data_IF_126511971519
#
_entry.id   IF_126511971519
#
_cell.length_a   1.000
_cell.length_b   1.000
_cell.length_c   1.000
_cell.angle_alpha   90.00
_cell.angle_beta   90.00
_cell.angle_gamma   90.00
#
_symmetry.space_group_name_H-M   'P 1'
#
loop_
_entity.id
_entity.type
_entity.pdbx_description
1 polymer ?
#
# COMPACT_ATOMS: atom_id res chain seq x y z
N UNK A 1 -19.28 3.27 21.52
CA UNK A 1 -18.08 4.46 21.96
C UNK A 1 -17.47 4.39 23.02
N UNK A 2 -18.11 3.37 24.18
CA UNK A 2 -17.09 2.77 25.02
C UNK A 2 -16.42 2.14 24.98
N UNK A 3 -15.98 1.13 24.09
CA UNK A 3 -15.28 0.57 23.11
C UNK A 3 -14.35 0.70 22.58
N UNK A 4 -14.31 1.78 21.96
CA UNK A 4 -13.16 2.56 21.31
C UNK A 4 -12.31 3.73 22.33
N UNK A 5 -12.34 3.87 23.47
CA UNK A 5 -12.34 4.65 24.78
C UNK A 5 -11.22 3.55 25.38
N UNK A 6 -11.09 2.13 25.21
CA UNK A 6 -9.87 1.24 25.92
C UNK A 6 -9.10 1.05 25.15
N UNK A 7 -8.93 1.30 23.47
CA UNK A 7 -7.82 1.19 23.16
C UNK A 7 -6.64 2.17 23.37
N UNK A 8 -7.35 3.37 23.77
CA UNK A 8 -6.23 4.35 24.90
C UNK A 8 -5.14 3.69 25.67
N UNK A 9 -5.66 2.35 26.53
CA UNK A 9 -4.67 2.12 27.05
C UNK A 9 -3.58 0.66 26.53
N UNK A 10 -3.94 0.16 25.26
CA UNK A 10 -3.05 -0.82 25.48
C UNK A 10 -1.85 -0.13 24.28
N UNK A 11 -0.78 -0.86 25.23
CA UNK A 11 0.62 -0.53 24.95
C UNK A 11 1.28 -1.48 23.70
N UNK A 12 2.06 -0.85 22.92
CA UNK A 12 2.75 -1.08 22.09
C UNK A 12 4.38 -0.52 21.72
N UNK A 13 5.54 -1.23 21.19
CA UNK A 13 6.75 -1.02 20.91
C UNK A 13 6.76 -0.64 19.33
N UNK A 14 7.30 0.34 19.24
CA UNK A 14 7.95 0.97 17.82
C UNK A 14 9.60 0.44 17.60
N UNK A 15 9.96 0.37 16.51
CA UNK A 15 11.12 0.07 16.10
C UNK A 15 12.10 1.18 16.57
N UNK A 16 13.31 1.66 17.72
CA UNK A 16 14.16 2.53 18.11
C UNK A 16 15.25 2.73 17.06
N UNK A 17 15.93 1.85 16.60
CA UNK A 17 16.69 1.85 15.39
C UNK A 17 16.52 0.58 14.76
N UNK A 18 16.06 0.29 13.35
CA UNK A 18 16.44 -0.84 12.34
C UNK A 18 17.84 -1.66 13.17
N UNK A 19 18.41 -0.86 12.85
CA UNK A 19 20.08 -1.36 13.10
C UNK A 19 20.54 -1.43 14.56
N UNK A 20 19.63 -1.71 15.41
CA UNK A 20 20.53 -1.19 16.60
C UNK A 20 19.86 -2.84 17.30
N UNK A 21 21.18 -3.43 18.50
CA UNK A 21 20.93 -4.31 19.22
C UNK A 21 19.65 -4.20 20.12
N UNK A 22 19.02 -2.83 20.69
CA UNK A 22 17.67 -3.09 21.22
C UNK A 22 16.57 -2.37 20.08
N UNK A 23 16.38 -3.68 19.59
CA UNK A 23 15.25 -3.25 18.19
C UNK A 23 14.26 -2.26 18.34
N UNK A 24 13.75 -2.44 19.67
CA UNK A 24 12.61 -0.97 20.18
C UNK A 24 13.03 -0.41 21.24
N UNK A 25 11.46 0.78 21.00
CA UNK A 25 11.88 1.57 21.96
C UNK A 25 11.40 1.02 23.50
N UNK A 26 11.07 2.02 24.34
CA UNK A 26 10.52 1.45 25.75
C UNK A 26 8.81 1.34 24.95
N UNK A 27 7.95 0.75 25.60
CA UNK A 27 6.64 0.85 25.50
C UNK A 27 5.71 1.70 25.74
N UNK A 28 4.85 1.87 24.64
CA UNK A 28 4.00 2.99 24.93
C UNK A 28 2.46 3.29 24.75
N UNK A 29 2.02 3.80 25.78
CA UNK A 29 0.44 3.47 25.32
C UNK A 29 -0.23 4.64 24.09
N UNK A 30 -1.15 3.82 23.80
CA UNK A 30 -1.57 4.50 21.99
C UNK A 30 -1.75 6.10 22.99
N UNK A 31 -2.08 5.88 24.20
CA UNK A 31 -2.95 7.69 24.39
C UNK A 31 -1.29 8.24 24.50
N UNK A 32 -0.40 7.46 24.66
CA UNK A 32 0.81 8.90 24.88
C UNK A 32 0.95 9.07 23.61
N UNK A 33 1.19 8.10 22.94
CA UNK A 33 1.50 8.26 21.32
C UNK A 33 0.86 9.00 20.84
N UNK A 34 -0.52 9.73 20.80
CA UNK A 34 -1.11 10.70 20.42
C UNK A 34 -0.90 11.74 20.82
N UNK A 35 -0.15 11.89 21.90
CA UNK A 35 -0.07 13.48 22.64
C UNK A 35 1.22 13.55 21.85
N UNK A 36 2.45 13.12 21.09
CA UNK A 36 3.18 13.52 20.10
C UNK A 36 3.17 14.68 19.30
N UNK A 37 3.90 15.64 19.18
CA UNK A 37 4.05 16.52 18.14
C UNK A 37 3.70 15.81 16.78
N UNK A 38 4.02 14.32 16.70
CA UNK A 38 3.28 13.67 15.11
C UNK A 38 2.47 12.30 15.86
N UNK A 39 1.48 12.82 15.85
CA UNK A 39 0.64 11.65 16.22
C UNK A 39 0.38 10.58 15.32
N UNK A 40 0.79 9.08 15.42
CA UNK A 40 0.67 8.56 14.18
C UNK A 40 -0.44 7.92 14.23
N UNK A 41 -0.93 7.22 13.05
CA UNK A 41 -2.40 6.42 12.71
C UNK A 41 -1.83 5.05 13.65
N UNK A 42 -2.52 4.23 14.03
CA UNK A 42 -2.72 2.88 13.99
C UNK A 42 -3.38 1.92 13.31
N UNK A 43 -2.88 0.89 12.70
CA UNK A 43 -3.69 -0.33 12.24
C UNK A 43 -3.76 -1.58 12.41
N UNK A 44 -4.32 -1.83 13.89
CA UNK A 44 -4.52 -3.09 14.19
C UNK A 44 -5.05 -4.38 13.30
N UNK A 45 -4.43 -5.87 13.42
CA UNK A 45 -4.66 -6.68 12.97
C UNK A 45 -4.35 -7.89 13.75
N UNK A 46 -5.91 -8.70 13.99
CA UNK A 46 -5.63 -9.72 14.73
C UNK A 46 -6.14 -10.70 13.83
N UNK A 47 -5.69 -12.41 13.83
CA UNK A 47 -5.30 -13.21 13.14
C UNK A 47 -4.52 -14.29 13.53
N UNK A 48 -5.01 -15.63 12.52
CA UNK A 48 -3.80 -17.00 13.14
C UNK A 48 -2.56 -16.23 12.13
N UNK A 49 -0.99 -17.11 12.53
CA UNK A 49 -0.23 -16.86 12.46
C UNK A 49 0.25 -16.69 10.42
N UNK A 50 -0.77 -17.70 9.69
CA UNK A 50 -0.79 -17.65 8.87
C UNK A 50 -1.76 -16.42 8.16
N UNK A 51 -2.97 -16.39 8.30
CA UNK A 51 -3.69 -14.68 7.98
C UNK A 51 -3.02 -13.41 8.22
N UNK A 52 -2.34 -13.20 9.56
CA UNK A 52 -1.21 -12.35 9.38
C UNK A 52 0.36 -11.83 8.92
N UNK A 53 0.16 -13.02 8.58
CA UNK A 53 2.09 -13.20 7.69
C UNK A 53 1.53 -12.87 6.14
N UNK A 54 0.25 -13.29 5.50
CA UNK A 54 -0.62 -12.70 4.41
C UNK A 54 -0.82 -11.44 4.37
N UNK A 55 -1.35 -10.99 5.57
CA UNK A 55 -1.93 -9.56 5.40
C UNK A 55 -0.11 -8.96 5.14
N UNK A 56 0.59 -9.47 6.17
CA UNK A 56 1.69 -8.81 6.12
C UNK A 56 2.67 -8.46 5.31
N UNK A 57 2.89 -9.84 4.23
CA UNK A 57 3.17 -9.59 3.00
C UNK A 57 2.44 -8.34 1.77
N UNK A 58 1.46 -8.29 2.11
CA UNK A 58 0.71 -7.70 1.33
C UNK A 58 0.99 -6.23 1.35
N UNK A 59 1.10 -5.85 2.92
CA UNK A 59 1.34 -4.69 3.15
C UNK A 59 2.97 -4.16 3.47
N UNK A 60 4.00 -5.30 3.06
CA UNK A 60 5.05 -4.77 2.85
C UNK A 60 5.54 -4.37 1.60
N UNK A 61 4.44 -4.87 0.45
CA UNK A 61 4.67 -4.07 -0.78
C UNK A 61 4.40 -2.31 -0.47
N UNK A 62 3.52 -1.52 0.26
CA UNK A 62 3.00 -0.35 0.88
C UNK A 62 3.63 0.01 1.76
N UNK A 63 5.05 -0.17 2.63
CA UNK A 63 6.12 0.12 3.60
C UNK A 63 6.17 1.08 3.52
N UNK A 64 6.89 1.72 2.21
CA UNK A 64 7.06 3.76 2.41
C UNK A 64 5.86 4.19 2.38
N UNK A 65 4.68 4.23 1.85
CA UNK A 65 3.36 4.45 1.97
C UNK A 65 2.79 4.53 3.88
N UNK A 66 3.25 3.21 3.89
CA UNK A 66 3.14 3.44 5.45
C UNK A 66 3.82 4.17 6.37
N UNK A 67 4.64 4.93 5.94
CA UNK A 67 6.04 5.76 6.74
C UNK A 67 5.55 6.77 6.54
N UNK A 68 4.84 7.30 5.05
CA UNK A 68 4.85 8.57 4.54
C UNK A 68 3.20 9.06 5.20
N UNK A 69 2.41 8.14 5.63
CA UNK A 69 1.56 8.22 6.26
C UNK A 69 1.04 8.26 7.93
N UNK A 70 2.43 8.41 7.90
CA UNK A 70 2.54 7.95 9.68
C UNK A 70 1.91 6.80 10.36
N UNK A 71 2.07 6.14 9.70
CA UNK A 71 1.13 4.92 10.68
C UNK A 71 1.78 3.56 10.75
N UNK A 72 1.56 3.00 12.08
CA UNK A 72 2.21 2.18 12.70
C UNK A 72 0.76 0.79 12.68
N UNK A 73 1.48 -0.77 11.89
CA UNK A 73 0.61 -1.44 11.93
C UNK A 73 1.17 -2.30 13.31
N UNK A 74 -0.02 -2.98 13.94
CA UNK A 74 0.33 -3.49 14.83
C UNK A 74 -0.31 -5.17 14.75
N UNK A 75 0.51 -6.58 14.61
CA UNK A 75 0.01 -7.77 14.23
C UNK A 75 -0.38 -8.83 15.89
N UNK A 76 -1.63 -9.02 15.88
CA UNK A 76 -2.31 -9.99 17.26
C UNK A 76 -2.11 -10.96 17.27
N UNK A 77 -1.53 -12.30 17.04
CA UNK A 77 -1.44 -13.55 16.36
C UNK A 77 -2.46 -14.25 17.83
N UNK A 78 -3.55 -15.17 16.95
CA UNK A 78 -4.51 -15.83 18.58
C UNK A 78 -3.41 -16.94 18.81
N UNK A 79 -2.85 -17.19 17.56
CA UNK A 79 -2.68 -19.18 17.78
C UNK A 79 -1.26 -19.10 18.05
N UNK A 80 -0.45 -18.57 17.21
CA UNK A 80 1.17 -18.99 17.52
C UNK A 80 1.86 -17.67 17.54
N UNK A 81 2.80 -17.54 18.30
CA UNK A 81 3.95 -16.22 18.23
C UNK A 81 4.16 -15.70 17.02
N UNK A 82 4.11 -14.73 16.41
CA UNK A 82 4.69 -14.17 15.02
C UNK A 82 6.50 -14.20 15.09
N UNK A 83 6.83 -14.96 14.28
CA UNK A 83 8.42 -14.92 13.74
C UNK A 83 8.68 -14.31 11.65
N UNK A 84 8.89 -12.36 12.57
CA UNK A 84 9.32 -12.17 11.58
C UNK A 84 10.46 -11.84 11.08
N UNK A 85 10.87 -12.49 9.92
CA UNK A 85 12.07 -12.65 9.12
C UNK A 85 12.47 -10.63 8.77
N UNK A 86 11.82 -9.53 9.07
CA UNK A 86 12.47 -8.47 8.98
C UNK A 86 11.71 -7.48 9.77
N UNK A 87 12.96 -6.73 10.09
CA UNK A 87 11.90 -5.22 10.78
C UNK A 87 11.45 -4.14 10.21
N UNK A 88 10.77 -3.91 10.44
CA UNK A 88 10.24 -2.53 9.30
C UNK A 88 9.47 -0.94 10.54
N UNK A 89 10.28 -0.25 10.32
CA UNK A 89 9.79 1.14 11.18
C UNK A 89 8.23 1.74 11.47
N UNK A 90 7.29 1.05 10.14
CA UNK A 90 6.31 1.65 10.57
C UNK A 90 5.65 -0.17 11.07
N UNK A 91 5.83 -1.16 11.31
CA UNK A 91 5.89 -2.24 11.98
C UNK A 91 6.02 -1.73 13.82
N UNK A 92 4.90 -2.06 14.64
CA UNK A 92 5.07 -2.09 15.83
C UNK A 92 4.31 -3.47 16.90
N UNK A 93 5.12 -3.73 17.63
CA UNK A 93 5.18 -5.03 18.67
C UNK A 93 4.11 -4.74 19.61
N UNK A 94 2.89 -5.49 19.97
CA UNK A 94 2.26 -5.49 20.86
C UNK A 94 2.97 -5.62 22.16
N UNK A 95 3.08 -4.63 23.00
CA UNK A 95 3.78 -5.34 24.55
C UNK A 95 2.99 -6.28 25.31
N UNK A 96 1.90 -5.78 25.39
CA UNK A 96 1.17 -7.06 26.37
C UNK A 96 -0.10 -7.84 25.11
N UNK A 97 0.46 -8.79 24.80
CA UNK A 97 -0.33 -9.39 23.25
C UNK A 97 -2.13 -10.00 24.14
N UNK A 98 -1.72 -10.28 25.53
CA UNK A 98 -2.95 -11.15 26.05
C UNK A 98 -4.30 -9.93 26.11
N UNK A 99 -3.82 -8.56 26.81
CA UNK A 99 -4.79 -7.67 26.72
C UNK A 99 -4.99 -7.09 25.13
N UNK A 100 -3.85 -7.03 24.28
CA UNK A 100 -4.88 -6.98 23.21
C UNK A 100 -5.46 -7.95 22.55
N UNK A 101 -5.40 -9.54 22.55
CA UNK A 101 -6.06 -10.55 22.55
C UNK A 101 -7.99 -10.00 23.45
N UNK A 102 -7.61 -9.67 24.66
CA UNK A 102 -8.79 -9.27 25.25
C UNK A 102 -9.91 -8.20 25.12
N UNK A 103 -9.19 -7.21 24.54
CA UNK A 103 -9.62 -6.29 23.61
C UNK A 103 -10.24 -6.25 22.12
N UNK A 104 -9.29 -7.47 21.38
CA UNK A 104 -10.27 -7.78 20.19
C UNK A 104 -11.24 -8.75 20.42
N UNK A 105 -11.44 -9.69 21.47
CA UNK A 105 -12.36 -10.27 21.86
C UNK A 105 -13.73 -9.11 22.29
N UNK A 106 -13.11 -8.29 22.83
CA UNK A 106 -14.57 -7.41 23.50
C UNK A 106 -15.30 -7.02 22.43
N UNK A 107 -14.36 -6.49 21.41
CA UNK A 107 -14.90 -5.79 20.41
C UNK A 107 -15.84 -6.84 19.58
N UNK A 108 -15.62 -8.04 19.32
CA UNK A 108 -16.24 -9.26 18.55
C UNK A 108 -15.14 -10.24 18.87
N UNK A 109 -16.14 -11.44 19.68
CA UNK A 109 -15.82 -12.57 20.12
C UNK A 109 -15.73 -13.28 19.12
N UNK A 110 -15.24 -13.47 17.88
CA UNK A 110 -15.32 -14.33 17.02
C UNK A 110 -13.98 -14.90 16.33
N UNK A 111 -13.82 -16.01 15.89
CA UNK A 111 -12.24 -16.67 15.37
C UNK A 111 -12.12 -16.37 14.38
N UNK A 112 -12.28 -15.46 13.35
CA UNK A 112 -12.31 -15.07 12.54
C UNK A 112 -11.28 -13.70 12.61
N UNK A 113 -10.37 -13.47 11.12
CA UNK A 113 -9.46 -12.68 10.77
C UNK A 113 -9.98 -11.09 10.77
N UNK A 114 -9.34 -10.11 11.99
CA UNK A 114 -10.10 -8.66 12.09
C UNK A 114 -9.40 -7.97 12.13
N UNK A 115 -9.62 -7.00 11.89
CA UNK A 115 -8.78 -5.39 12.06
C UNK A 115 -9.77 -4.03 12.47
N UNK A 116 -8.76 -3.16 12.81
CA UNK A 116 -9.48 -2.07 13.09
C UNK A 116 -8.14 -0.90 13.03
N UNK A 117 -8.85 0.38 12.49
CA UNK A 117 -8.20 1.72 12.42
C UNK A 117 -8.38 2.68 13.29
N UNK A 118 -7.18 3.20 13.70
CA UNK A 118 -7.03 4.50 14.72
C UNK A 118 -6.32 6.01 13.88
N UNK A 119 -6.99 6.32 13.92
CA UNK A 119 -6.53 8.24 13.25
C UNK A 119 -5.59 8.83 14.29
N UNK A 120 -4.97 9.72 13.74
CA UNK A 120 -3.97 10.79 14.67
C UNK A 120 -4.72 11.12 16.04
N UNK A 121 -6.02 11.19 15.93
CA UNK A 121 -6.35 11.73 16.90
C UNK A 121 -7.10 10.64 18.06
N UNK A 122 -6.93 9.19 17.53
CA UNK A 122 -7.42 7.86 17.86
C UNK A 122 -9.03 7.89 18.27
N UNK A 123 -9.46 8.15 16.93
CA UNK A 123 -10.50 8.21 16.80
C UNK A 123 -10.98 6.87 15.47
N UNK A 124 -11.80 5.53 15.39
CA UNK A 124 -11.96 4.59 14.78
C UNK A 124 -12.16 5.56 13.08
N UNK A 125 -11.29 5.16 12.01
CA UNK A 125 -11.64 5.00 10.88
C UNK A 125 -12.45 4.04 10.03
N UNK A 126 -12.40 3.08 10.69
CA UNK A 126 -12.92 1.77 9.91
C UNK A 126 -12.16 0.31 10.94
N UNK A 127 -12.67 -0.52 10.50
CA UNK A 127 -12.94 -1.72 11.34
C UNK A 127 -14.00 -3.08 10.59
N UNK A 128 -13.01 -4.00 10.71
CA UNK A 128 -13.73 -5.26 9.89
C UNK A 128 -13.42 -6.62 10.11
N UNK A 129 -14.45 -7.88 9.89
CA UNK A 129 -14.06 -9.27 10.62
C UNK A 129 -14.32 -9.80 8.99
N UNK A 130 -13.56 -11.22 9.01
CA UNK A 130 -13.73 -12.15 7.76
C UNK A 130 -12.83 -11.94 7.32
N UNK A 131 -12.37 -10.69 6.32
CA UNK A 131 -11.58 -9.99 5.62
C UNK A 131 -10.44 -8.93 5.82
N UNK A 132 -9.34 -8.92 4.92
CA UNK A 132 -8.14 -8.57 5.12
C UNK A 132 -9.32 -7.11 4.23
N UNK A 133 -8.47 -5.62 4.72
CA UNK A 133 -8.96 -4.66 3.74
C UNK A 133 -8.30 -4.54 2.95
N UNK A 134 -8.75 -3.53 1.68
CA UNK A 134 -8.37 -3.46 0.47
C UNK A 134 -7.11 -2.32 0.72
N UNK A 135 -6.10 -2.67 0.83
CA UNK A 135 -5.39 -1.64 1.49
C UNK A 135 -4.52 -0.75 0.62
N UNK A 136 -4.62 -0.94 -0.47
CA UNK A 136 -4.37 0.61 -1.31
C UNK A 136 -5.76 1.22 -1.33
N UNK A 137 -7.35 1.38 -1.20
CA UNK A 137 -8.23 2.00 -0.93
C UNK A 137 -8.37 2.45 0.33
N UNK A 138 -7.70 1.56 1.72
CA UNK A 138 -7.54 2.48 2.74
C UNK A 138 -6.39 3.18 3.03
N UNK A 139 -5.32 3.24 2.23
CA UNK A 139 -4.50 4.03 2.38
C UNK A 139 -5.13 5.37 1.33
N UNK A 140 -5.90 5.71 0.28
CA UNK A 140 -6.43 6.24 0.12
C UNK A 140 -7.57 7.61 0.54
N UNK A 141 -8.04 6.74 1.41
CA UNK A 141 -9.29 7.20 2.27
C UNK A 141 -8.78 7.69 3.61
N UNK A 142 -8.29 6.67 4.11
CA UNK A 142 -8.06 7.00 5.70
C UNK A 142 -6.13 7.38 6.02
N UNK A 143 -5.90 6.40 5.31
CA UNK A 143 -3.89 6.66 5.62
C UNK A 143 -3.30 7.61 4.99
N UNK A 144 -3.79 8.29 4.07
CA UNK A 144 -3.31 9.47 3.54
C UNK A 144 -1.72 10.42 4.12
N UNK A 145 -0.92 10.84 2.70
CA UNK A 145 0.36 10.89 2.85
C UNK A 145 0.31 12.03 4.20
N UNK A 146 1.18 11.82 5.54
CA UNK A 146 1.01 13.32 6.36
C UNK A 146 2.74 14.42 5.34
N UNK A 147 3.70 13.79 5.17
CA UNK A 147 4.62 14.03 4.15
C UNK A 147 5.21 13.37 3.21
N UNK A 148 4.32 14.79 2.01
CA UNK A 148 4.33 14.57 0.36
C UNK A 148 5.79 14.93 -0.15
N UNK A 149 6.17 13.53 -0.61
CA UNK A 149 7.51 13.35 -1.39
C UNK A 149 7.21 14.82 -2.74
N UNK A 150 8.38 15.53 -2.91
CA UNK A 150 8.34 16.29 -3.82
C UNK A 150 9.13 15.71 -4.66
N UNK A 151 9.17 16.15 -6.20
CA UNK A 151 8.91 15.73 -7.53
C UNK A 151 10.63 15.51 -7.84
N UNK A 152 11.41 15.72 -7.06
CA UNK A 152 12.92 16.23 -6.95
C UNK A 152 13.48 14.39 -6.15
N UNK A 153 12.99 13.96 -5.32
CA UNK A 153 13.44 12.97 -4.44
C UNK A 153 13.43 11.83 -5.58
N UNK A 154 15.07 11.32 -5.72
CA UNK A 154 15.65 10.23 -6.10
C UNK A 154 14.53 8.75 -5.69
N UNK A 155 14.77 7.68 -6.37
CA UNK A 155 14.46 6.51 -6.07
C UNK A 155 15.45 6.08 -4.87
N UNK A 156 14.95 5.33 -4.08
CA UNK A 156 15.63 4.46 -3.15
C UNK A 156 16.65 3.45 -4.28
N UNK A 157 17.86 3.93 -3.82
CA UNK A 157 19.04 3.11 -4.73
C UNK A 157 18.69 1.70 -3.59
N UNK A 158 18.22 0.74 -4.52
CA UNK A 158 17.94 -0.51 -3.90
C UNK A 158 19.69 -1.21 -4.00
N UNK A 159 20.22 -1.27 -2.92
CA UNK A 159 21.21 -2.22 -2.50
C UNK A 159 21.19 -4.26 -3.20
N UNK A 160 19.70 -4.35 -3.58
CA UNK A 160 19.07 -5.24 -3.83
C UNK A 160 19.05 -5.20 -5.56
N UNK A 161 19.75 -6.32 -6.37
CA UNK A 161 19.81 -6.50 -7.63
C UNK A 161 18.52 -6.67 -8.35
N UNK A 162 17.88 -7.59 -7.52
CA UNK A 162 16.35 -8.26 -8.45
C UNK A 162 15.14 -6.73 -8.30
N UNK A 163 15.31 -6.09 -6.70
CA UNK A 163 14.84 -4.42 -6.59
C UNK A 163 15.12 -3.66 -7.97
N UNK A 164 16.15 -3.56 -7.81
CA UNK A 164 17.46 -2.80 -8.89
C UNK A 164 16.33 -2.78 -10.83
N UNK A 165 16.39 -4.19 -11.00
CA UNK A 165 15.97 -4.77 -12.13
C UNK A 165 14.09 -4.50 -11.81
N UNK A 166 13.60 -4.47 -10.94
CA UNK A 166 11.83 -4.09 -11.01
C UNK A 166 11.57 -2.69 -11.32
N UNK A 167 12.39 -1.79 -10.66
CA UNK A 167 12.58 -0.50 -10.51
C UNK A 167 12.91 0.15 -12.18
N UNK A 168 14.22 -0.63 -12.30
CA UNK A 168 14.24 -0.54 -14.36
C UNK A 168 13.00 -0.83 -15.02
N UNK A 169 12.20 -1.79 -14.85
CA UNK A 169 11.09 -2.37 -15.39
C UNK A 169 10.26 -0.89 -15.28
N UNK A 170 9.93 -0.48 -14.46
CA UNK A 170 8.97 0.79 -13.92
C UNK A 170 10.04 1.49 -14.80
N UNK A 171 10.73 1.98 -14.77
CA UNK A 171 11.23 3.47 -15.36
C UNK A 171 10.92 3.64 -16.86
N UNK A 172 11.08 1.65 -17.40
CA UNK A 172 10.52 1.60 -18.77
C UNK A 172 9.18 1.75 -18.99
N UNK A 173 8.34 1.42 -18.43
CA UNK A 173 7.16 1.26 -18.10
C UNK A 173 6.04 2.95 -18.52
N UNK A 174 6.98 3.76 -17.62
CA UNK A 174 6.85 5.15 -17.77
C UNK A 174 7.21 6.35 -18.61
N UNK A 175 8.20 5.48 -19.18
CA UNK A 175 9.21 6.52 -20.38
C UNK A 175 8.19 5.42 -21.67
N UNK A 176 7.36 4.53 -21.90
CA UNK A 176 6.63 3.99 -23.01
C UNK A 176 5.25 4.87 -22.88
N UNK A 177 4.67 4.67 -21.52
CA UNK A 177 3.44 5.56 -21.46
C UNK A 177 3.24 7.10 -21.73
N UNK A 178 4.46 8.18 -21.25
CA UNK A 178 4.30 9.19 -21.46
C UNK A 178 4.94 9.67 -23.07
N UNK A 179 5.75 8.77 -23.52
CA UNK A 179 5.87 8.57 -24.96
C UNK A 179 4.68 8.57 -26.14
N UNK A 180 3.91 7.61 -25.37
CA UNK A 180 2.72 6.91 -26.75
C UNK A 180 3.11 5.75 -27.26
N UNK A 181 4.16 5.27 -26.79
CA UNK A 181 4.87 4.01 -27.38
C UNK A 181 4.17 2.49 -27.19
N UNK A 182 3.44 2.03 -28.18
CA UNK A 182 2.07 0.82 -28.06
C UNK A 182 3.16 -0.15 -27.95
N UNK A 183 4.95 -0.15 -28.84
CA UNK A 183 5.25 -1.50 -29.10
C UNK A 183 6.15 -1.66 -27.66
N UNK A 184 7.15 -0.65 -27.12
CA UNK A 184 7.25 -0.90 -25.91
C UNK A 184 6.59 -1.02 -24.60
N UNK A 185 5.47 -0.61 -24.77
CA UNK A 185 4.32 -0.99 -24.11
C UNK A 185 4.03 -2.41 -23.77
N UNK A 186 3.64 -2.69 -25.02
CA UNK A 186 3.79 -4.68 -25.23
C UNK A 186 4.82 -5.08 -25.00
N UNK A 187 5.82 -5.39 -25.05
CA UNK A 187 7.21 -5.73 -24.28
C UNK A 187 7.34 -5.57 -23.19
N UNK A 188 6.53 -4.63 -22.43
CA UNK A 188 6.44 -4.68 -21.14
C UNK A 188 5.41 -5.77 -20.41
N UNK A 189 4.43 -5.64 -20.60
CA UNK A 189 3.41 -6.61 -20.38
C UNK A 189 3.23 -7.92 -20.40
N UNK A 190 2.86 -8.35 -19.09
CA UNK A 190 2.42 -9.72 -18.87
C UNK A 190 1.22 -10.37 -19.70
N UNK A 191 1.16 -11.53 -21.07
CA UNK A 191 0.19 -11.44 -21.76
C UNK A 191 -0.95 -12.60 -21.04
N UNK A 192 -1.06 -12.30 -20.34
CA UNK A 192 -2.11 -12.69 -19.40
C UNK A 192 -3.01 -11.87 -18.44
N UNK A 193 -4.31 -11.94 -18.58
CA UNK A 193 -5.62 -10.75 -17.78
C UNK A 193 -5.26 -10.83 -16.07
N UNK A 194 -5.03 -9.64 -15.50
CA UNK A 194 -5.30 -9.68 -14.24
C UNK A 194 -7.03 -9.50 -13.92
N UNK A 195 -7.04 -10.51 -12.86
CA UNK A 195 -8.21 -10.82 -12.23
C UNK A 195 -8.95 -9.65 -11.22
N UNK A 196 -8.20 -8.80 -10.92
CA UNK A 196 -8.58 -7.51 -10.48
C UNK A 196 -9.37 -6.79 -11.33
N UNK A 197 -8.87 -6.75 -13.29
CA UNK A 197 -9.71 -5.85 -13.99
C UNK A 197 -10.83 -6.69 -14.60
N UNK A 198 -10.26 -7.75 -14.83
CA UNK A 198 -11.83 -8.80 -15.29
C UNK A 198 -12.55 -8.76 -14.35
N UNK A 199 -12.47 -8.53 -13.05
CA UNK A 199 -13.88 -8.77 -11.99
C UNK A 199 -14.52 -7.34 -12.65
N UNK A 200 -14.38 -6.26 -12.72
CA UNK A 200 -14.77 -4.79 -13.00
C UNK A 200 -15.04 -4.87 -14.23
N UNK A 201 -14.46 -5.43 -15.68
CA UNK A 201 -15.10 -5.70 -16.63
C UNK A 201 -16.50 -6.51 -16.68
N UNK A 202 -16.40 -7.56 -15.97
CA UNK A 202 -17.36 -8.66 -15.97
C UNK A 202 -18.88 -8.13 -14.84
N UNK A 203 -18.53 -7.14 -14.06
CA UNK A 203 -19.34 -6.06 -13.52
C UNK A 203 -19.71 -4.75 -14.39
N UNK A 204 -19.85 -5.12 -15.70
CA UNK A 204 -20.23 -4.05 -16.80
C UNK A 204 -18.81 -2.62 -16.78
N UNK A 205 -18.08 -2.84 -16.21
CA UNK A 205 -16.96 -1.56 -16.52
C UNK A 205 -16.24 -1.95 -17.65
N UNK A 206 -16.11 -0.62 -18.40
CA UNK A 206 -15.59 -0.34 -19.55
C UNK A 206 -14.37 -0.50 -19.59
N UNK A 207 -13.44 -1.11 -20.70
CA UNK A 207 -11.85 -0.92 -20.37
C UNK A 207 -11.72 -0.04 -21.94
N UNK A 208 -11.26 1.17 -21.51
CA UNK A 208 -9.99 2.00 -22.09
C UNK A 208 -8.77 1.27 -23.30
N UNK A 209 -8.46 1.38 -24.03
CA UNK A 209 -7.37 0.21 -24.68
C UNK A 209 -6.21 0.87 -24.47
N UNK A 210 -4.92 0.12 -24.71
CA UNK A 210 -3.71 1.00 -24.74
C UNK A 210 -3.37 2.08 -25.96
N UNK A 211 -4.35 1.29 -27.20
CA UNK A 211 -4.11 2.28 -28.30
C UNK A 211 -4.70 3.81 -27.95
N UNK A 212 -6.09 3.68 -26.99
CA UNK A 212 -7.31 4.46 -27.00
C UNK A 212 -6.12 5.87 -25.78
N UNK A 213 -5.40 5.02 -24.72
CA UNK A 213 -4.64 5.61 -23.69
C UNK A 213 -3.05 6.28 -24.21
N UNK A 214 -2.76 5.94 -25.11
CA UNK A 214 -1.52 6.15 -25.66
C UNK A 214 -1.76 7.25 -26.70
N UNK A 215 -2.66 8.06 -27.12
CA UNK A 215 -3.07 8.59 -28.28
C UNK A 215 -2.74 10.09 -28.00
N UNK A 216 -2.12 10.73 -28.64
CA UNK A 216 -2.28 12.49 -28.68
C UNK A 216 -3.24 12.91 -28.11
N UNK A 217 -2.95 14.36 -26.58
CA UNK A 217 -3.84 14.33 -25.52
C UNK A 217 -4.73 13.17 -24.91
N UNK A 218 -4.38 12.40 -24.68
CA UNK A 218 -4.89 11.25 -23.98
C UNK A 218 -3.94 10.78 -22.89
N UNK A 219 -2.84 10.72 -23.78
CA UNK A 219 -1.43 9.97 -22.50
C UNK A 219 -1.31 11.58 -21.76
N UNK A 220 -0.08 10.69 -20.66
CA UNK A 220 0.00 11.86 -19.89
C UNK A 220 1.47 12.18 -20.33
N UNK A 221 1.61 12.96 -21.56
CA UNK A 221 2.56 13.65 -21.89
C UNK A 221 2.90 14.29 -20.84
N UNK A 222 4.75 14.07 -20.13
CA UNK A 222 5.75 15.23 -19.56
C UNK A 222 5.15 15.13 -17.84
N UNK A 223 4.12 13.77 -18.07
CA UNK A 223 4.35 13.21 -16.13
C UNK A 223 5.48 12.93 -15.67
N UNK A 224 5.20 13.40 -14.32
CA UNK A 224 6.56 12.99 -13.69
C UNK A 224 6.58 12.02 -12.78
N UNK A 225 7.92 11.35 -12.10
CA UNK A 225 7.44 10.19 -10.97
C UNK A 225 8.74 10.72 -10.30
N UNK A 226 8.57 10.15 -8.95
CA UNK A 226 9.22 10.51 -7.90
C UNK A 226 8.87 8.91 -6.22
N UNK A 227 10.05 9.10 -5.84
CA UNK A 227 10.17 8.45 -5.15
C UNK A 227 9.63 6.83 -5.42
N UNK A 228 9.90 5.72 -6.21
CA UNK A 228 9.79 4.76 -6.43
C UNK A 228 10.49 3.70 -5.51
N UNK A 229 9.98 2.71 -5.26
CA UNK A 229 10.48 1.53 -4.24
C UNK A 229 9.72 0.31 -4.54
N UNK A 230 10.41 -0.81 -4.34
CA UNK A 230 10.29 -2.13 -5.13
C UNK A 230 10.54 -3.16 -3.82
N UNK A 231 9.78 -4.47 -4.15
CA UNK A 231 9.37 -5.15 -2.96
C UNK A 231 9.38 -6.43 -3.30
N UNK A 232 10.36 -7.56 -3.37
CA UNK A 232 9.94 -9.03 -3.69
C UNK A 232 9.78 -9.57 -2.83
N UNK A 233 8.82 -10.52 -3.37
CA UNK A 233 7.87 -11.47 -2.47
C UNK A 233 8.17 -12.47 -2.93
N UNK A 234 8.74 -13.08 -4.17
CA UNK A 234 9.28 -13.94 -4.52
C UNK A 234 9.87 -14.06 -5.50
N UNK A 235 10.77 -15.20 -6.29
CA UNK A 235 11.05 -15.45 -7.33
C UNK A 235 10.75 -14.92 -8.30
N UNK A 236 9.28 -15.24 -8.31
CA UNK A 236 8.19 -15.32 -9.67
C UNK A 236 7.24 -13.54 -9.59
N UNK A 237 7.39 -13.32 -8.22
CA UNK A 237 6.59 -11.75 -7.96
C UNK A 237 6.91 -10.95 -7.06
N UNK A 238 6.44 -9.83 -7.74
CA UNK A 238 7.22 -8.91 -7.00
C UNK A 238 6.42 -7.73 -7.10
N UNK A 239 6.41 -6.24 -6.28
CA UNK A 239 5.59 -5.01 -6.31
C UNK A 239 6.87 -4.11 -6.42
N UNK A 240 6.04 -3.00 -7.27
CA UNK A 240 6.70 -1.50 -7.30
C UNK A 240 5.62 -0.56 -6.75
N UNK A 241 5.92 0.56 -6.19
CA UNK A 241 5.11 1.70 -6.03
C UNK A 241 5.59 2.91 -5.92
N UNK A 242 4.85 4.06 -6.40
CA UNK A 242 5.83 5.31 -7.29
C UNK A 242 4.74 6.69 -6.61
N UNK A 243 4.94 7.49 -7.11
CA UNK A 243 4.02 8.53 -6.67
C UNK A 243 4.19 9.47 -8.43
N UNK A 244 2.94 9.92 -8.95
CA UNK A 244 3.14 9.74 -10.44
C UNK A 244 2.43 11.55 -9.64
N UNK A 245 2.93 12.57 -10.49
CA UNK A 245 2.82 13.80 -11.20
C UNK A 245 2.44 14.32 -12.63
N UNK A 246 1.29 14.13 -12.59
CA UNK A 246 0.69 14.18 -14.20
C UNK A 246 0.82 15.45 -14.87
N UNK A 247 1.00 15.95 -15.62
CA UNK A 247 1.34 17.42 -16.24
C UNK A 247 -0.13 18.19 -16.33
N UNK A 248 0.17 19.29 -16.76
CA UNK A 248 -0.88 20.08 -16.93
C UNK A 248 -2.81 20.28 -16.42
N UNK A 249 -2.51 19.55 -15.35
CA UNK A 249 -3.71 19.62 -14.25
C UNK A 249 -3.83 21.29 -13.59
N UNK A 250 -4.38 22.05 -13.89
CA UNK A 250 -4.64 23.74 -13.17
C UNK A 250 -4.32 24.28 -11.67
N UNK A 251 -4.21 22.74 -11.49
CA UNK A 251 -3.38 22.60 -9.59
C UNK A 251 -2.61 22.03 -9.89
N UNK A 252 -1.36 22.67 -8.83
CA UNK A 252 -0.14 21.94 -8.77
C UNK A 252 -0.22 20.70 -7.81
N UNK A 253 -0.91 20.17 -7.45
CA UNK A 253 -1.53 19.31 -6.47
C UNK A 253 -2.25 18.11 -7.01
N UNK A 254 -1.95 17.47 -7.61
CA UNK A 254 -2.90 16.22 -8.52
C UNK A 254 -1.55 15.23 -8.15
N UNK A 255 -1.69 14.31 -7.27
CA UNK A 255 -0.70 13.34 -7.28
C UNK A 255 -1.47 11.95 -6.97
N UNK A 256 -1.27 11.11 -7.85
CA UNK A 256 -1.26 9.43 -7.64
C UNK A 256 -0.45 9.08 -7.23
N UNK A 257 -0.81 7.78 -6.05
CA UNK A 257 -0.04 6.83 -5.41
C UNK A 257 -0.36 5.58 -6.81
N UNK A 258 0.77 5.26 -7.19
CA UNK A 258 0.76 3.92 -8.22
C UNK A 258 1.53 2.90 -7.37
N UNK A 259 0.69 1.36 -7.85
CA UNK A 259 0.94 0.52 -7.27
C UNK A 259 1.03 -0.73 -8.07
N UNK A 260 2.43 -1.14 -8.89
CA UNK A 260 2.47 -2.51 -10.12
C UNK A 260 2.57 -3.57 -9.38
N UNK A 261 1.60 -4.30 -10.08
CA UNK A 261 2.72 -6.01 -9.91
C UNK A 261 3.26 -6.47 -10.64
N UNK A 262 4.41 -7.29 -10.46
CA UNK A 262 5.71 -7.50 -11.55
C UNK A 262 5.60 -8.99 -11.39
N UNK A 263 5.39 -9.81 -12.87
CA UNK A 263 5.70 -11.52 -12.46
C UNK A 263 6.90 -11.64 -13.76
N UNK A 264 7.26 -12.96 -13.92
CA UNK A 264 8.23 -13.15 -14.10
C UNK A 264 7.99 -15.01 -14.27
N UNK A 265 8.43 -15.70 -15.14
CA UNK A 265 8.58 -17.08 -15.51
C UNK A 265 9.66 -17.80 -14.61
N UNK A 266 10.48 -17.29 -14.45
CA UNK A 266 11.81 -17.88 -13.60
C UNK A 266 13.07 -16.30 -13.29
N UNK A 267 13.42 -17.10 -12.28
CA UNK A 267 14.32 -15.68 -11.90
C UNK A 267 15.61 -14.80 -12.69
N UNK A 268 15.71 -16.06 -14.11
CA UNK A 268 16.07 -14.95 -14.94
C UNK A 268 15.48 -14.47 -15.98
N UNK A 269 14.17 -14.52 -16.20
CA UNK A 269 13.76 -13.56 -16.81
C UNK A 269 13.14 -12.52 -16.96
N UNK A 270 13.10 -11.83 -17.77
CA UNK A 270 12.54 -10.03 -16.97
C UNK A 270 11.21 -10.10 -16.70
N UNK A 271 11.35 -9.00 -15.87
CA UNK A 271 10.09 -8.65 -14.85
C UNK A 271 8.92 -7.97 -15.92
N UNK A 272 7.87 -8.77 -15.96
CA UNK A 272 6.68 -8.16 -16.85
C UNK A 272 5.60 -7.78 -15.84
N UNK A 273 4.56 -6.37 -16.29
CA UNK A 273 3.18 -5.63 -15.71
C UNK A 273 2.68 -6.57 -15.86
N UNK A 274 1.77 -7.24 -14.51
CA UNK A 274 0.64 -7.49 -14.79
C UNK A 274 -0.73 -6.86 -14.62
N UNK A 275 -0.38 -6.07 -13.33
CA UNK A 275 -1.03 -4.87 -13.14
C UNK A 275 -0.72 -3.80 -12.68
N UNK A 276 -1.36 -2.64 -13.20
CA UNK A 276 -1.06 -1.31 -12.52
C UNK A 276 -2.27 -0.16 -12.26
N UNK A 277 -2.14 0.14 -10.73
CA UNK A 277 -3.34 0.64 -10.49
C UNK A 277 -2.73 1.85 -9.58
N UNK A 278 -3.75 3.30 -9.79
CA UNK A 278 -3.31 3.91 -9.86
C UNK A 278 -4.87 4.47 -8.56
N UNK A 279 -4.25 5.72 -7.58
CA UNK A 279 -5.58 6.29 -6.57
C UNK A 279 -4.71 7.70 -6.53
N UNK A 280 -5.93 8.75 -6.22
CA UNK A 280 -5.18 9.65 -5.64
C UNK A 280 -4.68 9.97 -4.32
N UNK A 281 -3.53 10.28 -4.21
CA UNK A 281 -2.71 10.49 -3.37
C UNK A 281 -1.88 11.83 -2.96
N UNK A 282 -2.92 12.35 -2.27
CA UNK A 282 -3.05 13.86 -1.51
C UNK A 282 -3.53 13.74 0.20
N UNK A 283 -3.00 14.78 0.95
CA UNK A 283 -3.16 15.10 2.21
C UNK A 283 -4.75 15.46 2.40
N UNK A 284 -5.13 16.77 1.32
CA UNK A 284 -6.41 16.97 2.19
C UNK A 284 -7.60 16.35 1.38
N UNK A 285 -7.70 15.66 0.13
CA UNK A 285 -8.66 15.16 -0.27
C UNK A 285 -8.70 13.27 -0.24
N UNK A 286 -9.44 12.95 -0.12
CA UNK A 286 -9.99 11.29 -0.16
C UNK A 286 -10.06 10.70 -1.38
N UNK A 287 -9.02 9.54 -2.06
CA UNK A 287 -9.24 8.94 -3.03
C UNK A 287 -11.06 8.38 -3.04
N UNK A 288 -11.07 8.83 -4.10
CA UNK A 288 -13.12 8.84 -4.81
C UNK A 288 -13.17 7.69 -5.86
N UNK A 289 -11.71 7.32 -6.33
CA UNK A 289 -11.46 6.32 -7.27
C UNK A 289 -10.04 5.57 -7.25
N UNK A 290 -10.14 4.69 -7.89
CA UNK A 290 -9.25 3.45 -8.42
C UNK A 290 -8.93 3.59 -9.95
N UNK A 291 -7.70 3.52 -10.64
CA UNK A 291 -7.72 2.72 -11.78
C UNK A 291 -6.93 1.92 -11.85
N UNK A 292 -7.38 1.26 -12.72
CA UNK A 292 -6.59 -0.48 -12.45
C UNK A 292 -6.51 -0.63 -14.38
N UNK A 293 -5.05 -1.28 -14.20
CA UNK A 293 -4.88 -1.60 -16.19
C UNK A 293 -4.06 -2.74 -16.12
N UNK A 294 -4.35 -3.68 -17.21
CA UNK A 294 -3.33 -4.82 -17.39
C UNK A 294 -2.96 -4.55 -18.85
N UNK A 295 -3.07 -5.87 -20.00
CA UNK A 295 -2.21 -5.69 -21.18
C UNK A 295 -3.58 -4.86 -21.91
N UNK A 296 -4.86 -5.45 -21.66
CA UNK A 296 -5.80 -5.01 -22.66
C UNK A 296 -5.65 -3.39 -22.50
N UNK A 297 -6.00 -2.38 -21.23
CA UNK A 297 -6.09 -1.47 -21.12
C UNK A 297 -6.14 -0.87 -19.68
N UNK A 298 -6.93 0.05 -19.29
CA UNK A 298 -7.33 0.78 -18.30
C UNK A 298 -9.25 0.66 -18.25
N UNK A 299 -9.09 0.21 -16.76
CA UNK A 299 -10.51 0.43 -16.56
C UNK A 299 -10.44 1.74 -14.93
N UNK A 300 -11.87 2.46 -15.00
CA UNK A 300 -11.60 2.92 -13.79
C UNK A 300 -13.08 2.50 -13.21
N UNK A 301 -12.33 2.40 -11.58
CA UNK A 301 -13.58 1.75 -10.61
C UNK A 301 -13.68 3.37 -10.17
N UNK A 302 -15.16 3.84 -10.20
CA UNK A 302 -15.26 5.38 -9.41
C UNK A 302 -15.97 4.38 -8.33
N UNK A 303 -16.51 4.73 -6.98
CA UNK A 303 -17.04 4.52 -6.18
C UNK A 303 -18.72 4.95 -6.02
N UNK A 304 -19.10 4.22 -6.64
CA UNK A 304 -20.84 4.39 -6.19
C UNK A 304 -21.37 5.36 -4.93
N UNK A 305 -21.60 6.49 -5.34
CA UNK A 305 -21.99 7.02 -3.67
C UNK A 305 -23.37 5.77 -3.32
N UNK A 306 -23.21 5.29 -2.24
CA UNK A 306 -24.28 4.51 -1.94
C UNK A 306 -24.79 5.47 -0.38
#
# INVERSE_FOLDING_TARGET
MEKELNAKNLQIRVAANVWSDRPYKKPQTLRKLRQSSYPPRILALSGTALELNTALSELRVLGRRLQQSLTYVVLVPRDAPLHLSFQASWLAEPYNIDEWKGYFNDLSPTIEFRWFGLNFNGRSFGSGSGESPQWLELLGQYLRPTNLLDQEMEPEDPSDADCASVLQAQKAFYAALTRGDIDAMNAIYFFGFSQQVTDVVNAGGRIDSWKDCLMDGARPEGMRIAGSDACILSDKEAYSTVIEFPSGTGSNTATLLAVQKWVRSSRDDQWKLQLHQTIPWSRDTSAQGTLRCDCRGCVALMRSFE
#
